data_IF_300596097686
#
_entry.id   IF_300596097686
#
_cell.length_a   1.000
_cell.length_b   1.000
_cell.length_c   1.000
_cell.angle_alpha   90.00
_cell.angle_beta   90.00
_cell.angle_gamma   90.00
#
_symmetry.space_group_name_H-M   'P 1'
#
loop_
_entity.id
_entity.type
_entity.pdbx_description
1 polymer ?
#
# COMPACT_ATOMS: atom_id res chain seq x y z
N UNK A 1 24.68 -15.09 8.36
CA UNK A 1 24.41 -15.81 6.77
C UNK A 1 22.64 -15.91 6.47
N UNK A 2 22.29 -15.28 6.21
CA UNK A 2 21.05 -15.79 5.33
C UNK A 2 21.15 -17.28 4.07
N UNK A 3 20.54 -17.93 4.02
CA UNK A 3 20.94 -19.27 3.23
C UNK A 3 19.95 -18.39 2.16
N UNK A 4 21.26 -19.08 0.44
CA UNK A 4 20.55 -18.53 -0.55
C UNK A 4 19.15 -19.13 -0.71
N UNK A 5 18.54 -19.87 0.09
CA UNK A 5 17.46 -20.71 -0.33
C UNK A 5 16.40 -19.89 0.44
N UNK A 6 16.73 -18.90 1.59
CA UNK A 6 15.25 -18.39 2.44
C UNK A 6 15.00 -16.79 1.84
N UNK A 7 16.22 -16.22 0.76
CA UNK A 7 16.05 -15.03 0.38
C UNK A 7 14.98 -15.22 -1.04
N UNK A 8 15.32 -16.45 -1.95
CA UNK A 8 14.66 -17.28 -3.06
C UNK A 8 13.37 -17.34 -2.44
N UNK A 9 12.89 -17.83 -1.37
CA UNK A 9 11.47 -17.81 -0.84
C UNK A 9 10.92 -16.81 -0.43
N UNK A 10 11.36 -15.49 0.05
CA UNK A 10 10.86 -14.67 0.39
C UNK A 10 10.90 -13.45 -1.11
N UNK A 11 11.41 -13.70 -2.18
CA UNK A 11 11.75 -13.04 -3.50
C UNK A 11 9.77 -14.15 -4.12
N UNK A 12 10.26 -15.13 -3.99
CA UNK A 12 8.81 -15.18 -4.32
C UNK A 12 7.26 -15.50 -3.90
N UNK A 13 7.87 -15.20 -2.55
CA UNK A 13 6.35 -15.16 -1.04
C UNK A 13 6.54 -13.47 -1.90
N UNK A 14 7.34 -12.36 -2.44
CA UNK A 14 6.98 -10.98 -2.45
C UNK A 14 6.38 -10.37 -3.61
N UNK A 15 4.55 -9.91 -3.18
CA UNK A 15 4.27 -9.91 -4.34
C UNK A 15 4.88 -8.71 -5.32
N UNK A 16 4.20 -8.86 -6.65
CA UNK A 16 4.85 -8.12 -7.49
C UNK A 16 4.03 -7.10 -7.35
N UNK A 17 4.91 -6.01 -8.60
CA UNK A 17 4.17 -4.19 -8.44
C UNK A 17 2.60 -4.38 -8.90
N UNK A 18 2.66 -5.34 -10.28
CA UNK A 18 1.04 -5.72 -10.46
C UNK A 18 0.35 -6.61 -9.61
N UNK A 19 0.56 -7.02 -9.22
CA UNK A 19 0.19 -7.77 -8.08
C UNK A 19 -0.69 -6.73 -6.97
N UNK A 20 -0.04 -5.84 -6.71
CA UNK A 20 0.42 -5.04 -5.44
C UNK A 20 -0.80 -4.04 -6.10
N UNK A 21 -0.92 -3.91 -7.61
CA UNK A 21 -1.77 -2.63 -7.84
C UNK A 21 -3.06 -2.91 -8.29
N UNK A 22 -2.95 -4.29 -8.75
CA UNK A 22 -4.22 -4.94 -8.50
C UNK A 22 -4.99 -5.17 -7.55
N UNK A 23 -4.53 -5.65 -6.24
CA UNK A 23 -4.73 -5.90 -5.11
C UNK A 23 -5.36 -4.73 -4.52
N UNK A 24 -4.55 -3.31 -4.84
CA UNK A 24 -4.99 -2.00 -4.14
C UNK A 24 -6.49 -1.83 -4.94
N UNK A 25 -6.46 -1.99 -6.19
CA UNK A 25 -7.74 -1.18 -7.29
C UNK A 25 -8.88 -2.09 -6.84
N UNK A 26 -8.69 -2.86 -6.47
CA UNK A 26 -9.76 -4.30 -5.67
C UNK A 26 -9.79 -3.73 -4.35
N UNK A 27 -9.22 -3.42 -3.73
CA UNK A 27 -9.65 -2.86 -2.12
C UNK A 27 -10.40 -1.22 -2.44
N UNK A 28 -10.09 -0.69 -2.96
CA UNK A 28 -10.41 0.55 -3.81
C UNK A 28 -11.98 0.29 -4.39
N UNK A 29 -12.27 -0.26 -5.34
CA UNK A 29 -13.72 -0.68 -5.44
C UNK A 29 -14.57 -1.58 -4.29
N UNK A 30 -14.13 -2.10 -3.28
CA UNK A 30 -14.80 -2.54 -2.61
C UNK A 30 -15.15 -1.33 -1.51
N UNK A 31 -14.13 -0.56 -1.07
CA UNK A 31 -14.80 0.60 -0.36
C UNK A 31 -15.33 1.30 -0.46
N UNK A 32 -15.07 2.18 -2.27
CA UNK A 32 -16.54 2.69 -3.00
C UNK A 32 -17.96 1.66 -2.69
N UNK A 33 -17.90 0.17 -3.07
CA UNK A 33 -19.02 -0.82 -3.31
C UNK A 33 -20.03 0.04 -1.82
N UNK A 34 -19.19 -0.14 -0.97
CA UNK A 34 -19.55 -0.38 0.67
C UNK A 34 -19.34 0.45 1.88
N UNK A 35 -18.85 1.56 1.27
CA UNK A 35 -18.41 1.98 3.00
C UNK A 35 -18.22 3.34 2.65
N UNK A 36 -18.17 3.96 1.30
CA UNK A 36 -18.06 5.35 0.69
C UNK A 36 -18.06 5.62 -0.93
N UNK A 37 -18.98 5.38 -1.04
CA UNK A 37 -19.56 5.69 -2.41
C UNK A 37 -19.25 6.63 -3.48
N UNK A 38 -18.76 7.66 -2.67
CA UNK A 38 -18.26 9.25 -2.91
C UNK A 38 -16.68 9.47 -3.00
N UNK A 39 -16.10 8.39 -3.23
CA UNK A 39 -14.49 8.13 -2.91
C UNK A 39 -14.14 8.40 -4.18
N UNK A 40 -13.25 9.68 -3.71
CA UNK A 40 -12.51 10.18 -5.28
C UNK A 40 -11.01 9.56 -5.74
N UNK A 41 -10.51 9.37 -6.44
CA UNK A 41 -9.29 9.39 -7.09
C UNK A 41 -8.36 10.50 -6.23
N UNK A 42 -9.07 11.76 -6.03
CA UNK A 42 -8.21 12.81 -5.09
C UNK A 42 -8.09 12.26 -4.02
N UNK A 43 -8.77 11.39 -3.62
CA UNK A 43 -8.77 11.01 -2.10
C UNK A 43 -7.98 9.92 -1.77
N UNK A 44 -7.84 9.01 -3.01
CA UNK A 44 -7.07 8.39 -2.58
C UNK A 44 -5.06 8.59 -2.75
N UNK A 45 -5.45 9.66 -3.52
CA UNK A 45 -3.69 10.56 -3.58
C UNK A 45 -3.43 10.83 -2.48
N UNK A 46 -4.34 12.00 -1.97
CA UNK A 46 -3.96 12.22 -0.61
C UNK A 46 -3.71 11.34 1.07
N UNK A 47 -4.37 10.03 0.39
CA UNK A 47 -3.90 8.89 1.14
C UNK A 47 -2.70 8.68 1.40
N UNK A 48 -2.30 8.46 -0.12
CA UNK A 48 -0.85 7.95 -0.09
C UNK A 48 -0.03 8.62 0.08
N UNK A 49 0.04 10.36 -0.19
CA UNK A 49 0.79 11.22 -0.04
C UNK A 49 0.92 11.16 1.85
N UNK A 50 -0.25 11.19 2.47
CA UNK A 50 -0.31 10.69 3.80
C UNK A 50 0.46 10.04 4.63
N UNK A 51 0.21 8.55 3.69
CA UNK A 51 1.10 7.75 4.15
C UNK A 51 2.54 7.68 4.21
N UNK A 52 3.20 8.28 2.78
CA UNK A 52 4.44 8.47 2.74
C UNK A 52 5.02 9.71 3.36
N UNK A 53 4.52 10.73 3.88
CA UNK A 53 4.62 11.57 4.88
C UNK A 53 5.04 10.92 6.19
N UNK A 54 4.37 9.64 6.90
CA UNK A 54 4.51 9.36 7.74
C UNK A 54 5.52 8.00 7.51
N UNK A 55 5.59 7.49 6.76
CA UNK A 55 6.91 7.01 6.50
C UNK A 55 8.06 7.64 6.59
N UNK A 56 8.27 8.34 5.82
CA UNK A 56 9.41 9.30 5.67
C UNK A 56 9.69 9.95 7.48
N UNK A 57 8.58 9.82 8.06
CA UNK A 57 9.14 10.60 9.89
C UNK A 57 8.77 11.96 9.83
N UNK A 58 7.66 12.47 8.65
CA UNK A 58 7.35 13.92 8.51
C UNK A 58 6.25 14.07 9.35
N UNK A 59 5.72 12.95 9.62
CA UNK A 59 4.83 13.29 10.89
C UNK A 59 4.10 12.20 11.65
N UNK A 60 4.31 12.88 12.85
CA UNK A 60 4.13 12.00 14.25
C UNK A 60 5.67 12.54 14.91
N UNK A 61 6.33 13.47 14.56
CA UNK A 61 7.83 13.62 15.77
C UNK A 61 6.12 14.78 16.49
N UNK A 62 6.25 14.26 17.96
CA UNK A 62 5.83 15.28 18.81
C UNK A 62 7.20 15.53 19.45
N UNK A 63 6.86 16.90 19.43
CA UNK A 63 7.96 17.97 20.61
C UNK A 63 7.11 17.45 21.57
#
# INVERSE_FOLDING_TARGET
MYSRAYVERILAATPTETERAERTARAVAYVRAHLREDLTEDDVRDARERRAAITAGQVGSRR
#
